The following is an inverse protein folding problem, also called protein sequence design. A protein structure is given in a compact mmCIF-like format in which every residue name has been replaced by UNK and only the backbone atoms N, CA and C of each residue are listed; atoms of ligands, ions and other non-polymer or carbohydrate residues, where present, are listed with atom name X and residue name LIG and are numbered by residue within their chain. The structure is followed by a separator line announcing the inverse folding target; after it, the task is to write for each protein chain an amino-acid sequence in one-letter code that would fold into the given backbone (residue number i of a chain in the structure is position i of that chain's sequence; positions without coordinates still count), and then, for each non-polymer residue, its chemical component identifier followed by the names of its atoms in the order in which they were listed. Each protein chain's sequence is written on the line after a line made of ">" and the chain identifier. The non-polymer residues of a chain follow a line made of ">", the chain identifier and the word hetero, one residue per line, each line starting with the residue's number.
data_IF_238079288188
#
_entry.id   IF_238079288188
#
_cell.length_a   1.000
_cell.length_b   1.000
_cell.length_c   1.000
_cell.angle_alpha   90.00
_cell.angle_beta   90.00
_cell.angle_gamma   90.00
#
_symmetry.space_group_name_H-M   'P 1'
#
loop_
_entity.id
_entity.type
_entity.pdbx_description
1 polymer ?
#
# COMPACT_ATOMS: atom_id res chain seq x y z
N UNK A 1 0.72 14.16 1.14
CA UNK A 1 -0.15 13.34 1.81
C UNK A 1 -1.41 13.68 1.37
N UNK A 2 -1.60 12.97 0.67
CA UNK A 2 -3.35 13.39 -0.42
C UNK A 2 -4.03 12.61 0.88
N UNK A 3 -5.51 13.42 0.58
CA UNK A 3 -6.62 13.20 1.41
C UNK A 3 -6.85 11.82 1.41
N UNK A 4 -7.01 11.18 0.11
CA UNK A 4 -7.50 9.60 0.49
C UNK A 4 -6.59 8.79 1.12
N UNK A 5 -5.15 9.25 0.94
CA UNK A 5 -4.01 8.24 1.78
C UNK A 5 -4.15 8.86 3.24
N UNK A 6 -4.23 9.83 3.73
CA UNK A 6 -4.89 10.08 4.59
C UNK A 6 -6.17 9.92 5.71
N UNK A 7 -7.33 9.30 4.72
CA UNK A 7 -7.97 8.84 5.36
C UNK A 7 -8.00 7.04 5.53
N UNK A 8 -7.58 6.18 4.67
CA UNK A 8 -7.03 5.08 4.69
C UNK A 8 -5.87 4.89 5.50
N UNK A 9 -5.18 6.00 5.58
CA UNK A 9 -3.69 5.86 6.92
C UNK A 9 -4.92 5.64 8.23
N UNK A 10 -5.67 6.85 8.88
CA UNK A 10 -6.69 6.85 9.86
C UNK A 10 -6.94 5.65 9.89
N UNK A 11 -8.04 5.18 9.08
CA UNK A 11 -9.03 3.74 9.22
C UNK A 11 -7.59 2.43 9.71
N UNK A 12 -6.14 2.53 8.80
CA UNK A 12 -5.43 0.95 9.29
C UNK A 12 -5.16 1.36 10.30
N UNK A 13 -4.86 2.74 10.63
CA UNK A 13 -4.50 2.87 12.29
C UNK A 13 -5.29 2.60 13.01
N UNK A 14 -6.55 2.70 13.11
CA UNK A 14 -7.58 2.68 14.11
C UNK A 14 -8.02 1.08 14.34
N UNK A 15 -7.28 0.25 13.16
CA UNK A 15 -7.63 -1.19 13.68
C UNK A 15 -6.13 -1.89 14.03
N UNK A 16 -4.59 -0.75 13.84
CA UNK A 16 -3.35 -1.70 14.15
C UNK A 16 -3.54 -2.87 15.37
N UNK A 17 -2.89 -3.70 15.09
CA UNK A 17 -2.70 -5.21 16.06
C UNK A 17 -1.45 -5.13 16.38
N UNK A 18 -0.84 -4.12 17.75
CA UNK A 18 0.46 -4.43 17.56
C UNK A 18 1.12 -5.78 18.38
N UNK A 19 -0.02 -6.91 18.80
CA UNK A 19 0.63 -7.96 19.05
C UNK A 19 1.13 -8.65 17.70
N UNK A 20 0.14 -8.72 16.85
CA UNK A 20 0.66 -8.95 15.48
C UNK A 20 1.40 -8.54 14.67
N UNK A 21 1.80 -7.31 14.75
CA UNK A 21 2.75 -6.25 14.87
C UNK A 21 4.69 -7.27 14.34
N UNK A 22 4.78 -7.36 15.66
CA UNK A 22 6.36 -7.96 16.20
C UNK A 22 6.66 -9.13 15.43
N UNK A 23 5.85 -10.31 14.86
CA UNK A 23 6.22 -11.45 14.51
C UNK A 23 5.99 -11.14 12.89
N UNK A 24 5.45 -9.99 12.12
CA UNK A 24 4.89 -9.86 10.92
C UNK A 24 6.21 -8.64 10.64
N UNK A 25 7.34 -7.99 11.77
CA UNK A 25 8.17 -7.16 11.38
C UNK A 25 9.68 -7.81 11.35
N UNK A 26 9.59 -9.27 12.01
CA UNK A 26 10.52 -10.18 12.21
C UNK A 26 10.55 -11.27 11.11
N UNK A 27 9.55 -11.43 10.30
CA UNK A 27 9.53 -12.06 9.54
C UNK A 27 10.27 -11.35 8.20
N UNK A 28 9.90 -10.30 8.32
CA UNK A 28 10.81 -8.95 6.89
C UNK A 28 12.38 -8.65 7.73
N UNK A 29 12.83 -9.22 8.76
CA UNK A 29 13.73 -9.46 8.71
C UNK A 29 14.47 -7.80 9.52
N UNK A 30 13.06 -7.74 10.20
CA UNK A 30 12.71 -6.27 10.68
C UNK A 30 13.46 -4.89 9.88
N UNK A 31 13.49 -5.48 8.62
CA UNK A 31 13.28 -4.02 7.64
C UNK A 31 12.33 -2.68 7.22
N UNK A 32 11.11 -3.88 8.23
CA UNK A 32 9.93 -2.54 7.67
C UNK A 32 8.92 -2.47 9.03
N UNK A 33 8.26 -1.53 9.16
CA UNK A 33 7.35 -1.53 10.38
C UNK A 33 6.34 -2.18 10.15
N UNK A 34 5.24 -2.06 10.86
CA UNK A 34 3.87 -2.66 10.61
C UNK A 34 3.01 -2.76 11.50
N UNK A 35 1.59 -2.28 11.12
CA UNK A 35 0.42 -2.28 11.84
C UNK A 35 -0.14 -3.40 12.82
N UNK A 36 0.37 -4.61 11.95
CA UNK A 36 0.22 -6.23 12.46
C UNK A 36 -1.53 -6.53 11.61
N UNK A 37 -1.78 -5.89 10.65
CA UNK A 37 -2.76 -5.76 9.86
C UNK A 37 -2.58 -7.32 8.58
N UNK A 38 -2.83 -8.30 9.45
CA UNK A 38 -2.65 -9.65 8.31
C UNK A 38 -2.95 -9.29 7.07
N UNK A 39 -3.10 -9.83 5.62
CA UNK A 39 -3.57 -9.64 4.41
C UNK A 39 -5.17 -9.92 4.58
N UNK A 40 -5.78 -11.08 5.49
CA UNK A 40 -7.61 -10.79 4.99
C UNK A 40 -7.86 -9.19 6.18
N UNK A 41 -7.40 -9.09 6.56
CA UNK A 41 -8.26 -8.21 7.60
C UNK A 41 -7.44 -7.13 7.05
N UNK A 42 -6.05 -6.16 6.20
CA UNK A 42 -5.82 -5.43 5.69
C UNK A 42 -6.97 -5.38 4.21
N UNK A 43 -7.16 -6.41 3.46
CA UNK A 43 -7.96 -6.37 1.92
C UNK A 43 -9.19 -6.28 2.73
N UNK A 44 -10.11 -6.53 3.57
CA UNK A 44 -11.45 -6.67 3.79
C UNK A 44 -11.05 -5.14 4.40
N UNK A 45 -10.44 -4.29 4.98
CA UNK A 45 -10.47 -2.88 5.32
C UNK A 45 -10.40 -1.91 3.81
N UNK A 46 -9.04 -2.58 3.22
CA UNK A 46 -9.37 -1.69 2.02
C UNK A 46 -10.48 -1.60 1.26
N UNK A 47 -11.02 -2.94 1.10
CA UNK A 47 -12.16 -3.26 0.45
C UNK A 47 -13.67 -2.16 0.72
N UNK A 48 -13.83 -1.92 2.28
CA UNK A 48 -14.39 -1.28 2.94
C UNK A 48 -14.47 0.45 2.10
N UNK A 49 -12.88 0.96 2.45
CA UNK A 49 -12.65 1.90 2.25
C UNK A 49 -12.73 2.15 0.59
N UNK A 50 -12.74 1.75 -0.55
CA UNK A 50 -12.73 1.62 -1.72
C UNK A 50 -14.65 1.15 -1.91
N UNK A 51 -15.26 0.35 -1.36
CA UNK A 51 -16.87 0.42 -1.04
C UNK A 51 -17.37 1.82 -0.97
N UNK A 52 -17.03 2.44 0.00
CA UNK A 52 -17.38 4.27 0.89
C UNK A 52 -16.80 5.21 -0.05
N UNK A 53 -15.50 5.06 -0.52
CA UNK A 53 -15.23 6.34 -0.74
C UNK A 53 -14.85 6.43 -2.08
N UNK A 54 -15.07 4.86 -3.25
CA UNK A 54 -14.66 4.92 -4.56
C UNK A 54 -12.88 4.51 -4.59
N UNK A 55 -12.64 4.03 -5.68
CA UNK A 55 -11.06 4.40 -6.07
C UNK A 55 -10.79 5.54 -6.50
N UNK A 56 -9.20 5.75 -6.39
CA UNK A 56 -9.16 7.43 -6.75
C UNK A 56 -9.06 7.20 -8.23
N UNK A 57 -9.34 8.59 -8.23
CA UNK A 57 -8.66 9.16 -10.26
C UNK A 57 -7.61 8.83 -10.35
N UNK A 58 -7.56 7.80 -11.65
CA UNK A 58 -6.35 7.60 -12.06
C UNK A 58 -5.19 8.34 -12.69
N UNK A 59 -5.68 9.72 -12.82
CA UNK A 59 -4.62 10.38 -12.75
C UNK A 59 -3.89 10.88 -11.19
N UNK A 60 -4.38 10.60 -9.78
CA UNK A 60 -4.01 11.01 -8.98
C UNK A 60 -3.01 9.57 -8.23
N UNK A 61 -3.44 8.70 -9.06
CA UNK A 61 -2.83 6.59 -8.62
C UNK A 61 -1.06 7.04 -8.85
N UNK A 62 -0.83 7.97 -8.97
CA UNK A 62 0.86 8.26 -9.18
C UNK A 62 1.11 8.83 -7.58
N UNK A 63 0.46 9.79 -7.37
CA UNK A 63 0.44 10.91 -6.37
C UNK A 63 0.17 10.06 -5.00
N UNK A 64 -0.75 9.28 -4.57
CA UNK A 64 -0.96 8.39 -4.01
C UNK A 64 -0.68 6.89 -4.01
N UNK A 65 0.16 6.31 -5.05
CA UNK A 65 0.78 5.34 -4.70
C UNK A 65 2.21 5.89 -4.41
N UNK A 66 3.01 7.05 -4.92
CA UNK A 66 3.94 7.41 -3.79
C UNK A 66 3.83 7.55 -2.25
N UNK A 67 2.80 8.03 -1.91
CA UNK A 67 2.47 8.59 -0.86
C UNK A 67 2.22 7.46 0.47
N UNK A 68 1.71 6.94 -0.30
CA UNK A 68 1.56 5.29 0.56
C UNK A 68 3.06 4.57 0.80
N UNK A 69 3.31 4.50 -0.49
CA UNK A 69 5.27 3.53 -0.51
C UNK A 69 6.10 4.74 0.65
N UNK A 70 5.28 6.25 0.96
CA UNK A 70 6.83 7.23 2.05
C UNK A 70 6.18 6.38 3.30
N UNK A 71 4.73 5.96 3.68
CA UNK A 71 4.50 5.39 5.25
C UNK A 71 5.72 4.05 5.50
N UNK A 72 5.69 4.53 6.60
CA UNK A 72 6.73 3.29 7.33
C UNK A 72 6.60 2.01 7.51
N UNK A 73 4.83 1.78 7.89
CA UNK A 73 4.24 0.66 7.50
C UNK A 73 3.81 -0.27 6.52
N UNK A 74 4.68 -1.88 6.27
CA UNK A 74 4.57 -2.53 5.13
C UNK A 74 3.46 -2.57 4.43
N UNK A 75 1.95 -2.36 5.61
CA UNK A 75 0.80 -2.87 4.80
C UNK A 75 0.13 -1.56 3.86
N UNK A 76 1.13 -0.07 3.89
CA UNK A 76 1.05 0.74 3.10
C UNK A 76 1.16 0.60 1.53
N UNK A 77 2.68 -0.38 1.31
CA UNK A 77 3.05 -0.59 0.34
C UNK A 77 2.40 -1.68 -0.41
N UNK A 78 1.79 -2.66 0.16
CA UNK A 78 0.73 -3.80 -0.35
C UNK A 78 0.18 -3.10 -0.68
N UNK A 79 -0.96 -2.20 -0.01
CA UNK A 79 -2.38 -1.25 -0.43
C UNK A 79 -1.84 -0.32 -1.95
N UNK A 80 -0.53 0.29 -2.23
CA UNK A 80 -0.44 1.02 -3.28
C UNK A 80 -0.17 0.12 -4.15
N UNK A 81 0.02 -1.47 -3.70
CA UNK A 81 0.30 -2.40 -5.46
C UNK A 81 -1.47 -3.10 -5.46
N UNK A 82 -2.15 -3.10 -4.29
CA UNK A 82 -2.93 -3.75 -4.76
C UNK A 82 -4.04 -2.44 -5.92
N UNK A 83 -3.74 -1.51 -5.38
CA UNK A 83 -4.33 -0.38 -6.50
C UNK A 83 -3.75 -0.10 -7.61
N UNK A 84 -2.62 -0.66 -7.60
CA UNK A 84 -1.88 -0.75 -9.24
C UNK A 84 -2.93 -1.66 -9.64
N UNK A 85 -2.72 -2.54 -9.56
CA UNK A 85 -3.62 -4.33 -9.64
C UNK A 85 -4.64 -3.87 -10.27
N UNK A 86 -5.65 -3.37 -9.05
CA UNK A 86 -7.15 -3.31 -9.47
C UNK A 86 -7.30 -1.95 -10.65
N UNK A 87 -6.42 -0.71 -10.73
CA UNK A 87 -6.29 -0.47 -11.62
C UNK A 87 -5.42 -0.32 -13.09
N UNK A 88 -4.95 -1.64 -13.87
CA UNK A 88 -3.48 -1.88 -14.62
C UNK A 88 -4.51 -1.02 -15.84
N UNK A 89 -5.56 -1.75 -16.10
CA UNK A 89 -5.78 -1.55 -17.63
C UNK A 89 -6.45 -0.26 -17.60
N UNK A 90 -6.08 0.99 -16.95
CA UNK A 90 -6.44 2.19 -17.13
C UNK A 90 -5.17 3.10 -17.38
N UNK A 91 -3.96 2.34 -16.70
CA UNK A 91 -2.43 2.67 -16.75
C UNK A 91 -2.25 3.13 -18.38
N UNK A 92 -1.35 4.00 -18.13
CA UNK A 92 -0.29 4.91 -19.46
C UNK A 92 0.91 4.28 -19.33
N UNK A 93 1.57 4.39 -20.46
CA UNK A 93 3.04 3.62 -20.42
C UNK A 93 3.96 4.65 -19.55
N UNK A 94 3.55 5.86 -18.97
CA UNK A 94 4.20 7.13 -18.31
C UNK A 94 4.73 6.35 -16.93
N UNK A 95 3.26 5.50 -16.60
CA UNK A 95 3.35 4.96 -14.74
C UNK A 95 3.93 4.48 -14.94
N UNK A 96 4.94 3.81 -15.95
CA UNK A 96 6.31 2.84 -15.76
C UNK A 96 7.60 3.78 -14.67
N UNK A 97 7.72 5.13 -14.92
CA UNK A 97 8.41 5.97 -13.78
C UNK A 97 8.10 5.54 -12.77
N UNK A 98 6.62 5.54 -12.37
CA UNK A 98 6.15 5.18 -10.94
C UNK A 98 6.89 3.99 -10.61
N UNK A 99 6.37 2.52 -11.40
CA UNK A 99 6.53 1.46 -10.89
C UNK A 99 8.26 1.51 -11.11
N UNK A 100 9.48 2.43 -11.34
CA UNK A 100 11.01 2.03 -11.31
C UNK A 100 10.70 2.67 -9.89
N UNK A 101 10.35 3.68 -9.45
CA UNK A 101 10.68 4.10 -8.36
C UNK A 101 10.06 3.67 -7.59
N UNK A 102 9.14 2.46 -7.39
CA UNK A 102 8.50 2.06 -6.19
C UNK A 102 9.49 0.66 -5.94
N UNK A 103 9.95 -0.40 -7.13
CA UNK A 103 11.00 -1.31 -7.19
C UNK A 103 11.85 -1.09 -6.58
N UNK A 104 12.53 0.06 -6.85
CA UNK A 104 14.05 0.86 -6.30
C UNK A 104 14.17 1.33 -5.24
N UNK A 105 12.59 1.44 -3.96
CA UNK A 105 12.98 2.02 -2.76
C UNK A 105 11.98 1.63 -2.03
N UNK A 106 12.55 1.22 -0.88
CA UNK A 106 12.04 0.07 0.18
C UNK A 106 11.67 -1.38 -0.69
N UNK A 107 12.88 -1.59 -1.25
CA UNK A 107 12.40 -3.05 -2.17
C UNK A 107 13.28 -4.01 -1.03
N UNK A 108 11.97 -5.35 -1.22
CA UNK A 108 11.93 -6.30 -1.02
C UNK A 108 11.38 -7.50 -2.10
N UNK A 109 11.79 -8.67 -1.97
CA UNK A 109 10.86 -9.24 -3.00
C UNK A 109 9.28 -9.60 -2.45
N UNK A 110 9.01 -8.99 -1.49
CA UNK A 110 7.12 -9.76 -1.43
C UNK A 110 6.66 -8.27 -2.37
N UNK A 111 7.52 -6.84 -2.74
CA UNK A 111 7.07 -6.37 -3.37
C UNK A 111 7.53 -6.37 -4.98
N UNK A 112 8.21 -6.26 -5.38
CA UNK A 112 9.22 -6.48 -6.25
C UNK A 112 8.73 -7.31 -7.21
N UNK A 113 8.24 -8.39 -6.62
CA UNK A 113 7.95 -9.98 -7.14
C UNK A 113 6.22 -9.42 -7.50
N UNK A 114 5.77 -8.56 -7.12
CA UNK A 114 4.26 -8.03 -7.48
C UNK A 114 4.37 -6.97 -8.33
N UNK A 115 5.61 -6.48 -8.41
CA UNK A 115 5.62 -5.08 -9.41
C UNK A 115 6.15 -5.43 -10.92
N UNK A 116 7.49 -6.24 -10.84
CA UNK A 116 8.26 -6.89 -11.54
C UNK A 116 7.59 -8.10 -13.25
#
# INVERSE_FOLDING_TARGET
>A
MHAYVRSLKSLFEANANPTDAAPMKKYMRDQFEYLGLKTPIRAALQKEFIKEHGLPPIKELDAISRDLWNLPQREFQYTATSLIDKMQKQLEADFIVTVEYLITHKSWWDTVDLLA
#
